data_IF_794365671083
#
_entry.id   IF_794365671083
#
_cell.length_a   1.000
_cell.length_b   1.000
_cell.length_c   1.000
_cell.angle_alpha   90.00
_cell.angle_beta   90.00
_cell.angle_gamma   90.00
#
_symmetry.space_group_name_H-M   'P 1'
#
loop_
_entity.id
_entity.type
_entity.pdbx_description
1 polymer ?
#
# COMPACT_ATOMS: atom_id res chain seq x y z
N UNK A 1 16.64 17.88 30.20
CA UNK A 1 16.38 17.43 28.92
C UNK A 1 14.37 18.11 29.60
N UNK A 2 14.43 19.57 28.36
CA UNK A 2 13.47 20.29 28.41
C UNK A 2 12.43 19.79 27.93
N UNK A 3 11.26 19.35 28.62
CA UNK A 3 9.64 19.21 27.74
C UNK A 3 9.14 20.45 27.46
N UNK A 4 8.96 20.97 26.04
CA UNK A 4 8.47 22.01 25.62
C UNK A 4 6.59 21.10 25.63
N UNK A 5 6.15 21.21 25.93
CA UNK A 5 4.69 20.80 25.43
C UNK A 5 4.11 21.62 25.38
N UNK A 6 4.30 21.71 23.33
CA UNK A 6 3.29 22.21 22.92
C UNK A 6 2.52 21.29 22.28
N UNK A 7 1.21 22.10 21.97
CA UNK A 7 -0.07 21.18 21.63
C UNK A 7 -0.26 20.61 20.94
N UNK A 8 0.95 20.21 20.22
CA UNK A 8 0.43 19.44 19.02
C UNK A 8 1.33 17.87 19.88
N UNK A 9 0.79 17.00 19.69
CA UNK A 9 1.37 15.31 19.92
C UNK A 9 2.26 15.36 19.52
N UNK A 10 3.24 14.46 20.39
CA UNK A 10 4.45 13.72 19.78
C UNK A 10 4.63 13.54 18.63
N UNK A 11 5.37 14.39 17.91
CA UNK A 11 6.16 14.03 16.38
C UNK A 11 7.21 12.91 16.54
N UNK A 12 6.16 12.02 15.88
CA UNK A 12 7.40 10.55 15.35
C UNK A 12 7.87 10.97 14.21
N UNK A 13 9.12 11.41 13.77
CA UNK A 13 9.84 11.67 12.79
C UNK A 13 10.32 9.86 12.25
N UNK A 14 9.53 9.99 11.42
CA UNK A 14 9.43 7.95 10.84
C UNK A 14 11.06 8.63 10.14
N UNK A 15 12.43 7.60 10.38
CA UNK A 15 13.57 7.84 9.95
C UNK A 15 13.28 7.32 8.37
N UNK A 16 13.83 7.65 7.18
CA UNK A 16 13.46 7.29 5.82
C UNK A 16 14.90 6.16 6.23
N UNK A 17 14.16 4.93 5.59
CA UNK A 17 14.99 3.60 5.40
C UNK A 17 15.14 3.76 3.73
N UNK A 18 16.12 2.83 3.22
CA UNK A 18 16.69 2.60 2.05
C UNK A 18 15.19 2.00 1.32
N UNK A 19 14.92 0.86 1.92
CA UNK A 19 13.57 0.10 1.28
C UNK A 19 12.50 0.91 1.54
N UNK A 20 12.05 2.39 2.55
CA UNK A 20 11.09 2.32 2.58
C UNK A 20 10.74 3.61 1.26
N UNK A 21 12.10 4.47 1.12
CA UNK A 21 12.32 5.27 -0.23
C UNK A 21 12.16 4.59 -1.54
N UNK A 22 12.43 3.23 -1.35
CA UNK A 22 12.13 2.45 -2.80
C UNK A 22 10.53 2.13 -2.90
N UNK A 23 10.41 1.33 -1.77
CA UNK A 23 8.80 1.11 -1.71
C UNK A 23 7.85 2.25 -2.69
N UNK A 24 8.13 3.71 -1.98
CA UNK A 24 7.66 4.54 -2.14
C UNK A 24 7.54 5.35 -3.69
N UNK A 25 8.65 5.30 -4.02
CA UNK A 25 9.27 5.01 -5.27
C UNK A 25 8.99 4.00 -6.59
N UNK A 26 8.46 2.90 -6.08
CA UNK A 26 7.61 1.88 -6.49
C UNK A 26 6.45 1.94 -6.53
N UNK A 27 5.76 2.17 -6.10
CA UNK A 27 4.22 2.72 -5.81
C UNK A 27 4.19 3.86 -6.83
N UNK A 28 4.69 4.92 -6.91
CA UNK A 28 4.42 6.31 -7.44
C UNK A 28 5.21 6.16 -8.97
N UNK A 29 5.96 4.94 -9.31
CA UNK A 29 6.49 4.69 -10.78
C UNK A 29 5.17 4.08 -11.09
N UNK A 30 4.44 2.65 -10.64
CA UNK A 30 3.42 2.09 -11.11
C UNK A 30 2.20 2.77 -11.09
N UNK A 31 1.80 3.76 -10.00
CA UNK A 31 1.05 4.98 -10.47
C UNK A 31 0.56 5.33 -11.99
N UNK A 32 2.20 5.81 -12.26
CA UNK A 32 2.12 6.98 -13.64
C UNK A 32 2.44 5.45 -14.62
N UNK A 33 3.07 4.58 -14.36
CA UNK A 33 2.60 3.73 -15.69
C UNK A 33 0.95 3.40 -15.85
N UNK A 34 0.16 3.06 -14.74
CA UNK A 34 -1.04 2.57 -14.92
C UNK A 34 -1.84 3.81 -15.57
N UNK A 35 -1.94 5.03 -15.08
CA UNK A 35 -2.57 6.00 -16.23
C UNK A 35 -2.02 6.28 -17.30
N UNK A 36 -0.90 5.77 -17.52
CA UNK A 36 0.02 6.06 -18.90
C UNK A 36 -1.02 4.85 -19.88
N UNK A 37 -1.03 4.08 -19.38
CA UNK A 37 -1.83 2.52 -20.02
C UNK A 37 -3.29 3.05 -20.07
N UNK A 38 -3.75 3.57 -19.27
CA UNK A 38 -5.00 4.32 -19.40
C UNK A 38 -5.54 5.12 -20.16
N UNK A 39 -4.66 6.22 -20.40
CA UNK A 39 -4.58 7.52 -21.27
C UNK A 39 -4.13 6.82 -22.61
N UNK A 40 -3.27 6.06 -22.88
CA UNK A 40 -2.93 5.23 -24.02
C UNK A 40 -4.52 4.27 -24.53
N UNK A 41 -5.15 3.56 -23.40
CA UNK A 41 -6.04 3.03 -23.90
C UNK A 41 -7.23 3.97 -24.71
N UNK A 42 -7.15 5.42 -23.60
CA UNK A 42 -8.71 6.29 -24.16
C UNK A 42 -7.89 6.83 -25.36
N UNK A 43 -6.51 7.33 -25.84
CA UNK A 43 -6.41 8.05 -27.02
C UNK A 43 -6.14 7.30 -27.77
N UNK A 44 -5.80 6.08 -28.44
CA UNK A 44 -5.14 5.33 -28.87
C UNK A 44 -6.65 4.92 -30.39
N UNK A 45 -6.88 5.52 -31.64
CA UNK A 45 -7.76 5.25 -32.52
C UNK A 45 -7.91 3.75 -32.80
N UNK A 46 -9.21 3.33 -33.34
CA UNK A 46 -9.61 2.03 -33.26
C UNK A 46 -8.90 1.24 -34.32
N UNK A 47 -8.21 2.20 -34.92
CA UNK A 47 -7.45 1.72 -36.69
C UNK A 47 -6.01 0.84 -36.58
N UNK A 48 -5.81 1.44 -34.85
CA UNK A 48 -4.40 0.63 -34.20
C UNK A 48 -5.00 -0.68 -33.84
N UNK A 49 -6.34 -0.87 -33.28
CA UNK A 49 -6.97 -2.26 -33.24
C UNK A 49 -7.95 -3.61 -34.00
N UNK A 50 -7.84 -2.93 -35.38
CA UNK A 50 -8.16 -4.02 -36.38
C UNK A 50 -6.88 -4.39 -36.66
N UNK A 51 -7.26 -5.96 -36.52
CA UNK A 51 -6.21 -7.21 -37.08
C UNK A 51 -5.98 -8.03 -36.53
N UNK A 52 -5.72 -9.73 -37.02
CA UNK A 52 -5.37 -10.94 -35.85
C UNK A 52 -4.67 -10.55 -35.05
N UNK A 53 -3.94 -9.56 -34.26
CA UNK A 53 -2.74 -8.92 -33.09
C UNK A 53 -3.50 -7.61 -32.64
N UNK A 54 -4.29 -7.95 -32.38
CA UNK A 54 -5.04 -6.37 -31.90
C UNK A 54 -4.51 -6.68 -30.52
N UNK A 55 -3.95 -5.42 -30.01
CA UNK A 55 -3.41 -4.97 -29.06
C UNK A 55 -4.66 -5.18 -27.61
N UNK A 56 -5.74 -4.22 -27.94
CA UNK A 56 -6.38 -3.19 -27.20
C UNK A 56 -7.86 -4.01 -27.33
N UNK A 57 -8.41 -3.92 -27.03
CA UNK A 57 -10.03 -5.03 -26.87
C UNK A 57 -10.65 -3.24 -27.01
N UNK A 58 -10.89 -3.64 -28.34
CA UNK A 58 -12.23 -1.91 -28.80
C UNK A 58 -13.73 -2.87 -28.85
N UNK A 59 -13.86 -3.78 -27.69
CA UNK A 59 -15.44 -3.88 -27.86
C UNK A 59 -15.66 -3.21 -26.61
N UNK A 60 -14.90 -2.68 -25.87
CA UNK A 60 -15.35 -1.57 -24.48
C UNK A 60 -16.18 -0.92 -24.87
N UNK A 61 -16.94 -0.72 -24.35
CA UNK A 61 -18.07 0.38 -24.31
C UNK A 61 -17.74 1.91 -23.21
N UNK A 62 -17.94 2.76 -23.80
CA UNK A 62 -18.26 3.91 -22.90
C UNK A 62 -18.28 3.80 -21.46
N UNK A 63 -19.13 2.73 -20.97
CA UNK A 63 -19.78 2.51 -19.72
C UNK A 63 -18.17 1.59 -19.09
N UNK A 64 -17.02 1.13 -19.90
CA UNK A 64 -16.43 0.21 -19.31
C UNK A 64 -14.94 1.03 -19.18
N UNK A 65 -15.02 2.22 -20.00
CA UNK A 65 -13.83 2.91 -20.32
C UNK A 65 -14.10 4.02 -18.89
N UNK A 66 -15.03 4.89 -18.68
CA UNK A 66 -15.00 5.43 -17.57
C UNK A 66 -15.08 4.72 -16.20
N UNK A 67 -15.50 3.09 -16.27
CA UNK A 67 -15.36 2.28 -14.98
C UNK A 67 -13.65 2.43 -14.92
N UNK A 68 -13.27 2.06 -15.32
CA UNK A 68 -11.71 2.16 -15.34
C UNK A 68 -11.40 3.55 -15.02
N UNK A 69 -11.25 4.85 -15.65
CA UNK A 69 -10.85 5.77 -15.16
C UNK A 69 -11.35 6.08 -13.27
N UNK A 70 -12.88 5.17 -12.93
CA UNK A 70 -12.90 5.60 -11.64
C UNK A 70 -12.33 4.79 -11.24
N UNK A 71 -12.27 3.33 -11.00
CA UNK A 71 -11.22 2.59 -10.46
C UNK A 71 -9.90 3.05 -10.25
N UNK A 72 -9.30 3.46 -11.28
CA UNK A 72 -8.14 3.89 -11.35
C UNK A 72 -7.83 5.11 -10.32
N UNK A 73 -9.08 5.79 -10.31
CA UNK A 73 -8.94 7.36 -9.28
C UNK A 73 -8.68 6.59 -8.03
N UNK A 74 -9.78 5.90 -7.76
CA UNK A 74 -10.11 5.11 -6.53
C UNK A 74 -8.74 4.67 -5.76
N UNK A 75 -7.97 3.70 -6.68
CA UNK A 75 -6.97 3.08 -6.48
C UNK A 75 -5.84 3.85 -6.41
N UNK A 76 -5.85 4.93 -6.76
CA UNK A 76 -4.58 5.71 -6.89
C UNK A 76 -4.69 6.32 -5.73
N UNK A 77 -5.61 7.21 -5.18
CA UNK A 77 -6.16 7.23 -3.75
C UNK A 77 -5.84 6.73 -2.54
N UNK A 78 -6.20 5.48 -2.88
CA UNK A 78 -5.73 4.63 -1.87
C UNK A 78 -4.48 4.43 -1.86
N UNK A 79 -4.06 4.38 -2.70
CA UNK A 79 -2.31 3.89 -2.62
C UNK A 79 -1.75 5.03 -2.05
N UNK A 80 -1.89 6.31 -2.75
CA UNK A 80 -1.19 7.61 -1.94
C UNK A 80 -1.63 8.02 -0.79
N UNK A 81 -2.76 7.69 0.03
CA UNK A 81 -3.05 7.39 1.22
C UNK A 81 -2.59 6.56 2.42
N UNK A 82 -2.50 5.39 1.78
CA UNK A 82 -1.46 4.05 2.70
C UNK A 82 -0.06 5.09 2.49
N UNK A 83 0.74 5.61 1.45
CA UNK A 83 1.91 6.10 1.50
C UNK A 83 1.67 7.54 2.54
N UNK A 84 0.63 8.46 2.43
CA UNK A 84 0.39 9.67 3.39
C UNK A 84 0.34 8.71 5.06
N UNK A 85 -0.28 7.85 5.02
CA UNK A 85 -0.36 7.47 6.29
C UNK A 85 0.62 7.03 7.17
N UNK A 86 1.66 6.19 6.40
CA UNK A 86 2.88 5.65 6.46
C UNK A 86 3.58 7.07 7.54
N UNK A 87 3.55 8.13 6.61
CA UNK A 87 4.39 9.05 7.71
C UNK A 87 3.35 9.84 8.92
N UNK A 88 1.98 9.40 9.18
CA UNK A 88 1.35 10.07 10.13
C UNK A 88 0.73 9.38 10.80
N UNK A 89 1.72 7.85 11.18
CA UNK A 89 1.03 6.64 11.69
C UNK A 89 -0.27 6.63 12.78
N UNK A 90 0.27 7.44 13.82
CA UNK A 90 -0.65 7.41 15.13
C UNK A 90 -1.89 8.41 14.94
N UNK A 91 -1.96 8.89 13.65
CA UNK A 91 -3.25 9.72 13.29
C UNK A 91 -4.37 8.86 12.43
N UNK A 92 -4.10 8.60 11.24
CA UNK A 92 -4.28 7.72 10.60
C UNK A 92 -4.54 6.34 10.58
N UNK A 93 -3.49 5.61 11.48
CA UNK A 93 -4.23 3.98 11.14
C UNK A 93 -4.35 3.75 12.59
N UNK A 94 -5.90 3.01 12.40
CA UNK A 94 -6.64 2.84 12.89
C UNK A 94 -6.14 1.75 13.44
N UNK A 95 -5.55 1.45 14.64
CA UNK A 95 -5.94 -0.52 14.86
C UNK A 95 -6.83 -0.83 16.23
N UNK A 96 -7.23 -1.98 16.28
CA UNK A 96 -7.76 -2.63 17.56
C UNK A 96 -6.96 -2.21 18.70
N UNK A 97 -5.93 -2.10 18.35
CA UNK A 97 -5.27 -2.32 20.01
C UNK A 97 -4.26 -0.75 20.10
N UNK A 98 -3.63 -0.66 21.04
CA UNK A 98 -3.51 0.45 21.42
C UNK A 98 -1.53 0.15 21.53
N UNK A 99 -0.83 0.90 20.69
CA UNK A 99 0.53 0.88 20.34
C UNK A 99 1.25 1.56 21.70
N UNK A 100 2.41 0.85 22.34
CA UNK A 100 2.90 0.76 23.46
C UNK A 100 4.62 1.20 22.82
N UNK A 101 4.87 1.09 21.85
CA UNK A 101 5.98 0.69 21.20
C UNK A 101 6.77 1.01 20.50
N UNK A 102 7.54 1.65 20.13
CA UNK A 102 8.42 2.40 18.93
C UNK A 102 8.45 1.85 18.01
N UNK A 103 9.07 -0.05 18.04
CA UNK A 103 9.10 -0.84 17.20
C UNK A 103 7.76 -1.62 16.57
N UNK A 104 5.96 -1.27 17.22
CA UNK A 104 5.28 -1.50 16.61
C UNK A 104 5.05 -0.44 15.50
N UNK A 105 5.25 0.45 15.94
CA UNK A 105 5.12 1.97 14.85
C UNK A 105 5.93 1.42 13.75
N UNK A 106 6.77 1.04 13.82
CA UNK A 106 7.97 0.74 12.55
C UNK A 106 7.42 -0.34 12.02
N UNK A 107 7.08 -0.94 12.83
CA UNK A 107 6.41 -2.39 11.89
C UNK A 107 5.07 -1.76 10.92
N UNK A 108 4.24 -1.16 11.71
CA UNK A 108 3.04 -0.43 11.06
C UNK A 108 3.35 0.16 9.41
N UNK A 109 4.53 0.98 9.34
CA UNK A 109 4.85 1.88 8.71
C UNK A 109 5.58 1.02 7.60
N UNK A 110 5.84 -0.08 8.12
CA UNK A 110 6.56 -0.90 6.93
C UNK A 110 5.62 -1.39 5.74
N UNK A 111 4.22 -1.68 6.85
CA UNK A 111 3.33 -2.69 6.42
C UNK A 111 2.27 -2.06 5.53
N UNK A 112 2.06 -0.74 6.19
CA UNK A 112 1.66 0.44 5.00
C UNK A 112 2.58 0.63 3.88
N UNK A 113 3.16 0.61 3.80
CA UNK A 113 3.99 0.94 2.52
C UNK A 113 3.95 -0.14 2.03
N UNK A 114 3.94 -1.53 2.14
CA UNK A 114 3.84 -2.41 1.02
C UNK A 114 2.24 -2.65 0.89
N UNK A 115 1.56 -2.18 1.24
CA UNK A 115 -0.28 -1.74 0.85
C UNK A 115 0.11 -1.13 0.05
N UNK A 116 0.75 -0.15 -0.21
CA UNK A 116 0.88 1.26 -1.43
C UNK A 116 1.17 0.25 -2.48
N UNK A 117 2.32 -0.49 -2.44
CA UNK A 117 2.85 -1.31 -3.66
C UNK A 117 1.98 -1.94 -4.17
N UNK A 118 1.24 -2.87 -3.01
CA UNK A 118 0.30 -3.92 -3.68
C UNK A 118 -1.05 -3.10 -4.39
N UNK A 119 -1.03 -2.11 -3.90
CA UNK A 119 -2.45 -1.42 -4.58
C UNK A 119 -2.09 -0.90 -5.73
N UNK A 120 -1.05 -0.30 -5.97
CA UNK A 120 -0.44 0.50 -7.16
C UNK A 120 0.11 -0.75 -7.99
N UNK A 121 0.06 -2.09 -7.70
CA UNK A 121 0.58 -3.34 -8.84
C UNK A 121 -0.90 -3.60 -8.99
N UNK A 122 -1.62 -3.88 -8.21
CA UNK A 122 -3.23 -4.39 -8.41
C UNK A 122 -3.75 -3.31 -9.60
N UNK A 123 -3.45 -2.12 -9.43
CA UNK A 123 -3.91 -1.17 -10.59
C UNK A 123 -3.31 -1.35 -11.95
N UNK A 124 -2.26 -1.82 -12.08
CA UNK A 124 -1.38 -2.01 -13.44
C UNK A 124 -1.90 -3.04 -13.72
N UNK A 125 -2.00 -3.92 -13.02
CA UNK A 125 -2.71 -5.11 -13.57
C UNK A 125 -4.12 -5.49 -13.90
N UNK A 126 -4.84 -4.55 -13.45
CA UNK A 126 -6.24 -4.45 -13.08
C UNK A 126 -6.82 -3.74 -14.83
N UNK A 127 -5.55 -2.80 -14.91
CA UNK A 127 -5.81 -1.74 -16.08
C UNK A 127 -5.23 -2.36 -17.74
N UNK A 128 -3.93 -3.52 -16.93
CA UNK A 128 -3.81 -4.84 -18.15
C UNK A 128 -4.78 -5.34 -18.38
N UNK A 129 -5.64 -6.09 -17.74
CA UNK A 129 -6.82 -7.22 -17.89
C UNK A 129 -7.73 -6.49 -18.26
N UNK A 130 -8.13 -5.33 -18.51
CA UNK A 130 -9.27 -4.58 -18.78
C UNK A 130 -8.70 -4.46 -20.43
N UNK A 131 -7.96 -3.48 -20.79
CA UNK A 131 -7.51 -3.31 -22.11
C UNK A 131 -6.59 -3.78 -22.59
N UNK A 132 -6.11 -4.61 -22.51
CA UNK A 132 -4.82 -5.42 -23.46
C UNK A 132 -5.05 -6.79 -23.25
N UNK A 133 -5.42 -7.28 -24.41
CA UNK A 133 -5.94 -8.71 -24.88
C UNK A 133 -4.59 -9.74 -24.11
N UNK A 134 -3.23 -9.40 -24.92
CA UNK A 134 -2.46 -10.81 -24.77
C UNK A 134 -1.73 -10.45 -23.39
N UNK A 135 -1.74 -9.48 -22.75
CA UNK A 135 -1.61 -9.49 -21.28
C UNK A 135 -2.75 -10.23 -20.15
N UNK A 136 -4.28 -9.73 -20.59
CA UNK A 136 -5.37 -10.19 -19.75
C UNK A 136 -4.97 -11.82 -18.50
N UNK A 137 -4.65 -13.16 -19.72
CA UNK A 137 -4.56 -14.15 -18.60
C UNK A 137 -3.75 -13.99 -17.32
N UNK A 138 -2.57 -13.76 -17.99
CA UNK A 138 -0.96 -12.96 -16.82
C UNK A 138 -1.55 -11.62 -15.68
N UNK A 139 -2.19 -10.62 -16.42
CA UNK A 139 -2.63 -9.47 -15.83
C UNK A 139 -3.68 -10.19 -14.07
N UNK A 140 -4.76 -11.26 -14.95
CA UNK A 140 -6.03 -11.50 -13.89
C UNK A 140 -4.96 -12.35 -12.92
N UNK A 141 -4.12 -12.83 -13.27
CA UNK A 141 -3.16 -14.06 -12.76
C UNK A 141 -2.56 -12.88 -11.27
N UNK A 142 -2.12 -11.68 -11.76
CA UNK A 142 -1.52 -11.11 -11.08
C UNK A 142 -2.37 -10.20 -9.85
N UNK A 143 -3.50 -10.27 -10.54
CA UNK A 143 -4.52 -9.46 -9.37
C UNK A 143 -4.52 -10.02 -8.06
N UNK A 144 -4.84 -11.78 -8.42
CA UNK A 144 -5.16 -12.50 -7.60
C UNK A 144 -3.87 -12.93 -6.16
N UNK A 145 -3.04 -13.19 -6.60
CA UNK A 145 -1.90 -12.49 -6.49
C UNK A 145 -1.73 -11.62 -5.48
N UNK A 146 -1.61 -10.36 -6.23
CA UNK A 146 -1.71 -8.88 -5.15
C UNK A 146 -2.99 -8.59 -4.07
N UNK A 147 -3.77 -9.83 -4.62
CA UNK A 147 -5.11 -9.22 -3.61
C UNK A 147 -4.63 -10.37 -2.31
N UNK A 148 -4.13 -11.40 -2.78
CA UNK A 148 -3.41 -12.37 -1.78
C UNK A 148 -2.35 -11.89 -1.17
N UNK A 149 -1.23 -10.98 -1.33
CA UNK A 149 -0.09 -10.12 -0.86
C UNK A 149 -1.02 -8.91 0.23
N UNK A 150 -2.27 -8.70 -0.40
CA UNK A 150 -3.10 -7.41 0.80
C UNK A 150 -3.71 -8.04 1.88
N UNK A 151 -4.25 -9.39 1.44
CA UNK A 151 -4.41 -10.09 3.09
C UNK A 151 -3.33 -10.73 4.12
N UNK A 152 -2.36 -11.34 3.23
CA UNK A 152 -1.37 -12.03 3.99
C UNK A 152 -0.51 -11.00 5.20
N UNK A 153 -0.73 -9.47 3.78
CA UNK A 153 0.28 -7.97 4.20
C UNK A 153 -0.59 -7.73 5.74
N UNK A 154 -1.73 -7.36 5.40
CA UNK A 154 -2.55 -7.39 6.98
C UNK A 154 -2.58 -8.16 7.72
N UNK A 155 -2.89 -9.64 7.70
CA UNK A 155 -2.57 -10.35 8.78
C UNK A 155 -0.94 -9.96 9.57
N UNK A 156 -0.22 -10.28 8.92
CA UNK A 156 1.21 -9.83 9.00
C UNK A 156 1.36 -9.04 10.10
N UNK A 157 0.85 -8.07 9.66
CA UNK A 157 1.05 -6.58 10.24
C UNK A 157 0.25 -6.87 11.60
N UNK A 158 -0.82 -7.37 11.84
CA UNK A 158 -1.33 -7.53 13.18
C UNK A 158 -0.53 -8.28 13.80
N UNK A 159 -0.37 -9.73 13.61
CA UNK A 159 0.00 -11.06 14.35
C UNK A 159 1.83 -10.00 14.87
N UNK A 160 1.89 -9.68 14.03
CA UNK A 160 3.75 -8.98 14.34
C UNK A 160 3.32 -7.90 15.32
N UNK A 161 2.70 -7.11 15.18
CA UNK A 161 2.09 -6.13 16.57
C UNK A 161 1.76 -6.76 17.58
N UNK A 162 0.96 -7.74 17.43
CA UNK A 162 0.60 -8.65 19.16
C UNK A 162 1.42 -9.35 19.68
N UNK A 163 2.68 -9.75 18.60
CA UNK A 163 4.04 -10.73 19.33
C UNK A 163 4.85 -9.67 20.09
N UNK A 164 5.11 -8.55 19.54
CA UNK A 164 5.50 -7.59 20.30
C UNK A 164 5.22 -6.53 21.30
N UNK A 165 4.26 -6.99 21.27
CA UNK A 165 3.29 -6.04 22.90
C UNK A 165 3.18 -7.53 23.79
N UNK A 166 3.12 -8.85 23.53
CA UNK A 166 3.65 -9.89 24.87
C UNK A 166 5.40 -9.83 24.92
N UNK A 167 5.97 -9.31 24.50
CA UNK A 167 7.34 -9.39 24.53
C UNK A 167 7.71 -8.44 25.33
N UNK A 168 7.08 -7.07 25.07
CA UNK A 168 7.25 -5.87 25.62
C UNK A 168 7.08 -6.30 27.16
N UNK A 169 5.63 -6.61 27.48
CA UNK A 169 5.42 -6.91 29.00
C UNK A 169 6.46 -7.38 30.05
N UNK A 170 7.03 -8.73 28.86
CA UNK A 170 7.89 -10.02 29.51
C UNK A 170 8.79 -8.84 29.94
N UNK A 171 9.68 -8.26 29.19
CA UNK A 171 10.38 -7.62 30.03
C UNK A 171 10.54 -6.34 30.91
N UNK A 172 9.08 -5.81 30.88
CA UNK A 172 8.76 -5.32 32.17
C UNK A 172 8.63 -5.82 33.18
N UNK A 173 7.87 -6.77 33.23
CA UNK A 173 8.42 -7.76 34.57
C UNK A 173 9.58 -8.24 35.07
N UNK A 174 10.62 -8.36 33.97
CA UNK A 174 11.48 -8.75 34.23
C UNK A 174 12.30 -7.46 35.41
N UNK A 175 11.90 -6.53 35.00
CA UNK A 175 12.71 -5.45 35.16
C UNK A 175 11.96 -4.71 36.69
N UNK A 176 11.26 -5.08 36.63
CA UNK A 176 10.22 -5.13 37.96
C UNK A 176 10.82 -5.95 39.21
N UNK A 177 11.18 -7.14 38.82
CA UNK A 177 11.73 -8.19 39.68
C UNK A 177 12.58 -7.98 39.90
N UNK A 178 13.66 -7.11 39.52
CA UNK A 178 15.06 -7.09 39.49
C UNK A 178 15.39 -6.02 40.57
N UNK A 179 14.46 -5.35 41.51
CA UNK A 179 14.67 -4.68 42.79
C UNK A 179 15.79 -5.45 43.82
N UNK A 180 16.99 -4.86 43.46
CA UNK A 180 17.85 -5.28 44.55
C UNK A 180 17.00 -5.51 45.90
N UNK A 181 16.89 -6.33 47.03
CA UNK A 181 16.28 -6.22 48.48
C UNK A 181 17.61 -5.61 49.17
N UNK A 182 17.62 -4.39 49.36
CA UNK A 182 18.48 -3.91 50.74
C UNK A 182 17.86 -3.72 51.69
#
# INVERSE_FOLDING_TARGET
>A
MKRTTTSDGPFFTVNRTLTGTLSEAATIVMLVVAWGLILTALVCPASLSTGPEAWLDTSLTFRDRAGAVTFGGIDTYLALYALWAAYHPLSRIEMPMTITAAEQLRVMVTYTRAMGVCLAAAMVSGVLAAFYIPCRPAAETAIIICLAAMATNAAAAVACVYRRRDRSKTTRLRILNFRPKI
#
